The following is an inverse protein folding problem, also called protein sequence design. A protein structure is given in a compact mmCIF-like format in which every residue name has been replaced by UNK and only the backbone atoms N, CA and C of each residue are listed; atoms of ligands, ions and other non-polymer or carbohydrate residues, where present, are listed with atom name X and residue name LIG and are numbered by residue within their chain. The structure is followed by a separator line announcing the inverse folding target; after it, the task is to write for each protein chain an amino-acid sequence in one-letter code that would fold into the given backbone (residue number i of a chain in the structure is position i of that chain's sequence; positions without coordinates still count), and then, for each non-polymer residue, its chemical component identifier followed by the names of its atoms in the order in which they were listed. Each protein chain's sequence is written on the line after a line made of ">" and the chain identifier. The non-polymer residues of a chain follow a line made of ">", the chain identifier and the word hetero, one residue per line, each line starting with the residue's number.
data_IF_539928695116
#
_entry.id   IF_539928695116
#
_cell.length_a   1.000
_cell.length_b   1.000
_cell.length_c   1.000
_cell.angle_alpha   90.00
_cell.angle_beta   90.00
_cell.angle_gamma   90.00
#
_symmetry.space_group_name_H-M   'P 1'
#
loop_
_entity.id
_entity.type
_entity.pdbx_description
1 polymer ?
#
# COMPACT_ATOMS: atom_id res chain seq x y z
N UNK A 1 -5.07 15.58 -15.98
CA UNK A 1 -4.86 16.68 -14.40
C UNK A 1 -3.86 15.64 -13.42
N UNK A 2 -2.92 15.84 -13.17
CA UNK A 2 -1.90 15.31 -12.26
C UNK A 2 -2.51 15.40 -10.68
N UNK A 3 -2.69 14.95 -9.99
CA UNK A 3 -3.60 15.33 -8.53
C UNK A 3 -2.06 15.31 -8.11
N UNK A 4 -1.53 16.46 -7.41
CA UNK A 4 -0.23 17.03 -6.73
C UNK A 4 -0.47 15.66 -5.51
N UNK A 5 0.52 15.43 -5.12
CA UNK A 5 0.97 14.55 -3.78
C UNK A 5 0.83 15.51 -2.91
N UNK A 6 -0.30 14.68 -1.78
CA UNK A 6 -0.79 15.44 -0.67
C UNK A 6 0.49 15.77 -0.09
N UNK A 7 1.75 14.71 -0.59
CA UNK A 7 3.51 15.13 0.64
C UNK A 7 3.61 16.65 0.08
N UNK A 8 3.42 16.94 -1.15
CA UNK A 8 3.60 18.30 -1.94
C UNK A 8 3.03 19.56 -1.33
N UNK A 9 1.22 18.93 -1.44
CA UNK A 9 0.60 20.12 -1.03
C UNK A 9 0.81 20.48 0.65
N UNK A 10 0.85 19.69 1.51
CA UNK A 10 1.51 19.81 3.18
C UNK A 10 2.79 20.69 3.21
N UNK A 11 3.77 20.44 2.18
CA UNK A 11 5.30 21.02 2.45
C UNK A 11 5.13 22.35 1.58
N UNK A 12 4.13 22.86 0.47
CA UNK A 12 4.03 24.25 -0.05
C UNK A 12 3.16 25.06 0.96
N UNK A 13 2.33 24.35 1.93
CA UNK A 13 1.64 24.81 2.56
C UNK A 13 1.93 25.54 4.24
N UNK A 14 3.13 24.52 4.55
CA UNK A 14 4.35 24.60 5.32
C UNK A 14 5.33 25.82 5.07
N UNK A 15 5.99 26.09 3.90
CA UNK A 15 6.99 27.31 3.99
C UNK A 15 5.77 28.77 3.39
N UNK A 16 4.61 28.39 3.00
CA UNK A 16 3.45 29.76 2.85
C UNK A 16 2.87 29.40 4.23
N UNK A 17 3.31 29.32 5.33
CA UNK A 17 1.96 29.05 6.57
C UNK A 17 1.49 30.07 6.61
N UNK A 18 2.65 31.77 6.41
CA UNK A 18 1.79 32.48 6.94
C UNK A 18 1.01 33.35 6.15
N UNK A 19 0.52 32.98 4.69
CA UNK A 19 -0.26 33.62 4.10
C UNK A 19 -1.52 32.54 3.40
N UNK A 20 -1.31 31.16 4.22
CA UNK A 20 -2.77 30.22 4.27
C UNK A 20 -3.79 30.78 4.93
N UNK A 21 -4.93 30.50 4.96
CA UNK A 21 -6.35 31.15 5.87
C UNK A 21 -5.89 29.86 7.22
N UNK A 22 -6.63 30.20 8.47
CA UNK A 22 -6.53 29.03 9.14
C UNK A 22 -7.47 27.82 8.75
N UNK A 23 -8.45 28.61 7.69
CA UNK A 23 -9.50 26.79 7.57
C UNK A 23 -9.22 26.32 6.51
N UNK A 24 -8.27 26.99 5.69
CA UNK A 24 -7.96 25.84 4.65
C UNK A 24 -6.79 24.96 5.25
N UNK A 25 -5.96 25.61 6.24
CA UNK A 25 -4.86 24.44 6.90
C UNK A 25 -5.55 23.88 7.82
N UNK A 26 -6.62 23.69 8.48
CA UNK A 26 -7.47 23.07 8.86
C UNK A 26 -8.19 21.66 8.41
N UNK A 27 -8.52 22.26 6.87
CA UNK A 27 -8.99 20.98 6.08
C UNK A 27 -7.73 20.41 5.93
N UNK A 28 -6.62 20.70 5.06
CA UNK A 28 -5.38 20.48 4.86
C UNK A 28 -5.14 18.97 5.64
N UNK A 29 -4.98 19.48 7.23
CA UNK A 29 -4.40 18.72 8.10
C UNK A 29 -5.39 17.48 8.48
N UNK A 30 -6.67 17.83 8.43
CA UNK A 30 -7.73 16.96 8.85
C UNK A 30 -7.73 15.73 7.88
N UNK A 31 -7.31 16.31 6.61
CA UNK A 31 -7.26 15.22 5.32
C UNK A 31 -5.97 14.35 5.52
N UNK A 32 -4.67 15.33 5.74
CA UNK A 32 -3.27 14.59 5.89
C UNK A 32 -3.66 13.69 7.09
N UNK A 33 -4.34 14.07 8.49
CA UNK A 33 -4.89 12.67 9.67
C UNK A 33 -5.64 11.75 9.24
N UNK A 34 -6.25 12.05 8.25
CA UNK A 34 -7.14 10.84 7.63
C UNK A 34 -6.32 9.79 7.07
N UNK A 35 -5.44 10.24 5.94
CA UNK A 35 -4.78 9.55 5.46
C UNK A 35 -3.55 8.90 6.04
N UNK A 36 -3.00 9.53 7.17
CA UNK A 36 -2.13 8.53 8.21
C UNK A 36 -2.78 7.72 8.98
N UNK A 37 -4.07 8.06 9.38
CA UNK A 37 -4.44 6.79 10.11
C UNK A 37 -5.03 5.91 9.17
N UNK A 38 -5.49 5.91 8.12
CA UNK A 38 -6.20 5.02 6.76
C UNK A 38 -4.75 4.38 6.32
N UNK A 39 -3.69 4.86 6.37
CA UNK A 39 -2.12 4.25 6.03
C UNK A 39 -2.06 2.96 6.17
N UNK A 40 -3.17 2.01 6.98
CA UNK A 40 -2.02 0.55 7.42
C UNK A 40 -1.43 0.20 7.78
N UNK A 41 -0.40 1.54 8.27
CA UNK A 41 0.80 1.07 9.27
C UNK A 41 1.02 -0.08 10.03
N UNK A 42 1.42 -1.52 9.53
CA UNK A 42 1.72 -2.38 10.48
C UNK A 42 2.93 -2.18 10.79
N UNK A 43 3.51 -1.49 11.99
CA UNK A 43 4.47 -1.35 12.81
C UNK A 43 5.50 -2.56 13.20
N UNK A 44 6.54 -3.09 12.63
CA UNK A 44 7.53 -4.24 12.36
C UNK A 44 8.13 -3.72 13.86
N UNK A 45 8.93 -4.64 14.19
CA UNK A 45 10.28 -4.11 15.48
C UNK A 45 11.39 -3.68 14.84
N UNK A 46 12.28 -3.22 14.77
CA UNK A 46 13.46 -2.31 14.23
C UNK A 46 14.02 -3.42 13.05
N UNK A 47 14.44 -4.80 13.61
CA UNK A 47 15.28 -5.69 12.85
C UNK A 47 14.84 -6.08 11.80
N UNK A 48 13.26 -6.35 11.99
CA UNK A 48 12.29 -6.51 10.58
C UNK A 48 12.25 -5.19 10.00
N UNK A 49 12.02 -4.08 10.06
CA UNK A 49 12.12 -2.67 9.72
C UNK A 49 13.21 -2.90 8.35
N UNK A 50 14.06 -2.85 9.21
CA UNK A 50 16.18 -3.04 8.66
C UNK A 50 15.77 -4.25 7.44
N UNK A 51 15.55 -5.83 7.52
CA UNK A 51 15.33 -6.65 6.75
C UNK A 51 14.36 -6.17 5.49
N UNK A 52 13.30 -5.69 5.99
CA UNK A 52 12.21 -5.24 4.86
C UNK A 52 12.89 -4.20 3.90
N UNK A 53 13.43 -3.14 4.68
CA UNK A 53 14.28 -1.93 3.61
C UNK A 53 15.38 -2.38 2.69
N UNK A 54 16.07 -3.39 3.12
CA UNK A 54 17.21 -4.48 2.13
C UNK A 54 16.56 -4.79 1.11
N UNK A 55 15.06 -5.74 1.69
CA UNK A 55 14.55 -6.34 0.44
C UNK A 55 13.64 -5.84 -0.43
N UNK A 56 13.35 -4.38 -0.10
CA UNK A 56 13.08 -3.39 -1.07
C UNK A 56 13.84 -2.90 -1.75
N UNK A 57 14.96 -2.21 -0.69
CA UNK A 57 16.45 -2.50 -2.07
C UNK A 57 16.67 -3.13 -3.55
N UNK A 58 16.77 -4.56 -2.84
CA UNK A 58 16.72 -5.46 -3.82
C UNK A 58 15.62 -5.47 -5.12
N UNK A 59 14.59 -5.66 -4.62
CA UNK A 59 13.36 -5.86 -5.36
C UNK A 59 13.21 -4.72 -6.32
N UNK A 60 13.49 -3.52 -5.85
CA UNK A 60 13.40 -2.07 -6.43
C UNK A 60 11.74 -2.11 -6.25
N UNK A 61 11.08 -2.13 -5.04
CA UNK A 61 9.84 -1.62 -4.61
C UNK A 61 9.74 -0.96 -3.32
N UNK A 62 8.64 -0.67 -3.07
CA UNK A 62 8.33 0.22 -1.85
C UNK A 62 8.34 -0.66 -0.88
N UNK A 63 8.32 -0.35 0.17
CA UNK A 63 7.93 -0.84 1.74
C UNK A 63 6.63 -1.84 1.55
N UNK A 64 5.75 -0.80 1.30
CA UNK A 64 4.28 -1.56 1.46
C UNK A 64 3.67 -2.41 0.10
N UNK A 65 4.84 -2.69 -0.90
CA UNK A 65 4.41 -3.33 -2.27
C UNK A 65 5.39 -4.50 -1.89
N UNK A 66 6.43 -4.55 -1.44
CA UNK A 66 7.33 -5.75 -0.60
C UNK A 66 6.92 -6.32 0.96
N UNK A 67 5.92 -5.32 1.35
CA UNK A 67 4.95 -6.39 2.56
C UNK A 67 4.22 -7.13 1.65
N UNK A 68 3.06 -6.76 0.42
CA UNK A 68 2.33 -6.86 -0.43
C UNK A 68 2.73 -8.24 -0.58
N UNK A 69 3.70 -8.39 -1.57
CA UNK A 69 4.64 -9.19 -2.08
C UNK A 69 4.68 -10.64 -1.19
N UNK A 70 5.60 -10.63 -0.10
CA UNK A 70 5.61 -11.47 0.48
C UNK A 70 3.85 -12.33 1.67
N UNK A 71 3.19 -11.51 1.80
CA UNK A 71 2.27 -11.83 1.98
C UNK A 71 1.74 -12.93 1.16
N UNK A 72 1.22 -11.90 -0.42
CA UNK A 72 1.16 -13.38 -1.74
C UNK A 72 2.01 -14.31 -1.31
N UNK A 73 3.07 -14.41 -1.66
CA UNK A 73 3.76 -15.56 -2.24
C UNK A 73 3.51 -17.01 -1.02
N UNK A 74 3.51 -15.73 0.15
CA UNK A 74 3.20 -16.82 1.24
C UNK A 74 1.85 -17.53 1.24
N UNK A 75 0.84 -17.12 1.26
CA UNK A 75 -0.45 -17.62 0.92
C UNK A 75 -0.38 -18.23 -0.07
N UNK A 76 -0.19 -18.04 -1.64
CA UNK A 76 0.31 -19.12 -2.44
C UNK A 76 1.22 -20.82 -2.26
N UNK A 77 2.13 -20.17 -1.87
CA UNK A 77 2.88 -21.13 -1.46
C UNK A 77 2.49 -22.18 -0.21
N UNK A 78 1.60 -21.67 1.01
CA UNK A 78 0.73 -22.46 2.03
C UNK A 78 -0.29 -23.02 1.75
N UNK A 79 -1.10 -22.95 0.44
CA UNK A 79 -2.33 -23.42 0.31
C UNK A 79 -3.38 -22.62 0.74
N UNK A 80 -3.17 -21.36 1.72
CA UNK A 80 -4.49 -20.23 2.11
C UNK A 80 -5.73 -19.76 0.95
N UNK A 81 -4.82 -19.40 -0.20
CA UNK A 81 -5.33 -19.43 -1.20
C UNK A 81 -5.73 -20.40 -2.39
N UNK A 82 -6.81 -20.96 -2.67
CA UNK A 82 -7.48 -21.85 -3.03
C UNK A 82 -6.56 -21.14 -4.62
N UNK A 83 -5.77 -21.88 -5.42
CA UNK A 83 -5.00 -22.33 -6.61
C UNK A 83 -6.23 -22.35 -7.67
N UNK A 84 -6.52 -21.60 -8.31
CA UNK A 84 -7.81 -21.47 -8.99
C UNK A 84 -6.64 -22.87 -10.26
N UNK A 85 -6.56 -24.14 -10.00
CA UNK A 85 -6.91 -25.05 -11.10
C UNK A 85 -8.07 -24.78 -11.53
N UNK A 86 -8.43 -24.12 -12.58
CA UNK A 86 -9.29 -24.33 -13.33
C UNK A 86 -8.73 -25.51 -14.47
N UNK A 87 -9.21 -26.61 -14.20
CA UNK A 87 -8.94 -27.49 -15.21
C UNK A 87 -9.92 -27.23 -16.20
N UNK A 88 -9.43 -26.76 -17.33
CA UNK A 88 -9.65 -26.57 -18.71
C UNK A 88 -9.67 -27.98 -19.26
N UNK A 89 -10.34 -28.77 -18.62
CA UNK A 89 -11.11 -30.21 -19.51
C UNK A 89 -12.26 -31.33 -18.48
N UNK A 90 -12.90 -30.11 -18.85
CA UNK A 90 -14.01 -31.13 -18.12
C UNK A 90 -15.43 -31.02 -19.64
N UNK A 91 -14.61 -32.03 -19.89
CA UNK A 91 -15.30 -33.03 -21.30
C UNK A 91 -16.36 -33.53 -20.12
N UNK A 92 -17.82 -33.24 -20.57
CA UNK A 92 -19.12 -33.93 -19.53
C UNK A 92 -19.64 -34.59 -20.67
N UNK A 93 -19.20 -35.23 -21.17
CA UNK A 93 -19.76 -36.94 -21.56
C UNK A 93 -21.13 -37.02 -20.86
N UNK A 94 -22.02 -36.29 -21.71
CA UNK A 94 -23.44 -36.05 -21.25
C UNK A 94 -24.11 -37.05 -22.45
N UNK A 95 -24.61 -38.84 -21.95
CA UNK A 95 -25.97 -39.48 -22.68
C UNK A 95 -26.71 -38.47 -22.09
N UNK A 96 -27.88 -37.80 -23.23
CA UNK A 96 -28.77 -37.40 -22.99
C UNK A 96 -29.90 -38.95 -23.96
#
# INVERSE_FOLDING_TARGET
>A
MVKDDTATLLEDAADRIADISRADLQIMLRRAALLLRNSGSIAFDADMEEALRDLSGEFGKTRNDTVRFIVREWMEKNTYLPVHMLDEDGEVDGTA
#
